data_IF_304655087140
#
_entry.id   IF_304655087140
#
_cell.length_a   1.000
_cell.length_b   1.000
_cell.length_c   1.000
_cell.angle_alpha   90.00
_cell.angle_beta   90.00
_cell.angle_gamma   90.00
#
_symmetry.space_group_name_H-M   'P 1'
#
loop_
_entity.id
_entity.type
_entity.pdbx_description
1 polymer ?
#
# COMPACT_ATOMS: atom_id res chain seq x y z
N UNK A 1 -18.02 -1.97 -4.13
CA UNK A 1 -17.51 -1.76 -3.12
C UNK A 1 -18.83 -2.49 -1.89
N UNK A 2 -20.41 -2.04 -2.34
CA UNK A 2 -20.82 -2.56 -1.39
C UNK A 2 -21.88 -3.75 -1.74
N UNK A 3 -21.85 -4.16 -2.50
CA UNK A 3 -22.20 -5.68 -2.89
C UNK A 3 -20.58 -6.42 -3.19
N UNK A 4 -19.51 -6.49 -2.62
CA UNK A 4 -18.74 -6.99 -2.30
C UNK A 4 -18.24 -7.00 -0.90
N UNK A 5 -18.96 -5.88 0.04
CA UNK A 5 -18.29 -6.44 1.34
C UNK A 5 -20.02 -7.50 1.94
N UNK A 6 -21.01 -7.01 0.97
CA UNK A 6 -21.97 -8.18 1.60
C UNK A 6 -21.93 -9.29 0.87
N UNK A 7 -20.86 -9.76 -0.16
CA UNK A 7 -20.66 -10.99 -0.71
C UNK A 7 -19.96 -12.07 0.46
N UNK A 8 -19.18 -10.93 1.64
CA UNK A 8 -18.48 -11.49 2.77
C UNK A 8 -19.17 -11.40 4.09
N UNK A 9 -20.35 -10.87 3.71
CA UNK A 9 -21.53 -10.55 5.17
C UNK A 9 -22.06 -12.39 5.47
N UNK A 10 -21.91 -12.64 6.34
CA UNK A 10 -23.15 -13.88 6.75
C UNK A 10 -24.87 -13.58 6.69
N UNK A 11 -25.12 -12.84 6.63
CA UNK A 11 -26.59 -11.86 6.93
C UNK A 11 -27.13 -11.41 5.52
N UNK A 12 -26.12 -10.52 5.07
CA UNK A 12 -26.40 -9.65 4.10
C UNK A 12 -25.73 -9.70 2.72
N UNK A 13 -26.69 -9.94 1.55
CA UNK A 13 -26.40 -10.48 0.39
C UNK A 13 -26.40 -9.44 -0.64
N UNK A 14 -25.01 -9.76 -1.91
CA UNK A 14 -25.86 -8.70 -2.84
C UNK A 14 -26.69 -8.19 -3.22
N UNK A 15 -27.76 -9.37 -3.25
CA UNK A 15 -29.06 -8.77 -3.34
C UNK A 15 -29.63 -7.91 -3.42
N UNK A 16 -29.97 -7.90 -1.44
CA UNK A 16 -30.48 -7.05 -0.61
C UNK A 16 -29.97 -5.73 -1.13
N UNK A 17 -28.79 -5.30 -1.23
CA UNK A 17 -27.66 -4.27 -2.02
C UNK A 17 -28.45 -3.46 -3.12
N UNK A 18 -28.90 -4.63 -4.03
CA UNK A 18 -29.75 -4.25 -5.40
C UNK A 18 -30.94 -3.66 -5.04
N UNK A 19 -31.46 -4.50 -4.29
CA UNK A 19 -32.99 -4.22 -3.73
C UNK A 19 -32.87 -2.62 -3.32
N UNK A 20 -32.39 -2.43 -2.43
CA UNK A 20 -32.29 -1.24 -1.77
C UNK A 20 -31.67 0.13 -2.74
N UNK A 21 -30.80 -0.33 -3.52
CA UNK A 21 -30.27 0.91 -4.83
C UNK A 21 -31.57 0.62 -6.01
N UNK A 22 -32.37 0.07 -5.89
CA UNK A 22 -33.53 0.28 -7.19
C UNK A 22 -35.03 0.66 -6.02
N UNK A 23 -34.52 0.35 -5.00
CA UNK A 23 -35.51 1.91 -3.81
C UNK A 23 -35.49 3.22 -4.35
N UNK A 24 -36.76 4.48 -4.35
CA UNK A 24 -36.35 5.96 -4.27
C UNK A 24 -36.01 6.50 -2.95
N UNK A 25 -35.68 5.49 -1.89
CA UNK A 25 -35.31 5.95 -0.68
C UNK A 25 -34.16 5.54 0.01
N UNK A 26 -33.60 6.85 0.70
CA UNK A 26 -32.45 6.17 1.03
C UNK A 26 -32.08 5.28 2.15
N UNK A 27 -31.59 4.17 1.75
CA UNK A 27 -31.67 3.20 3.22
C UNK A 27 -30.33 2.90 4.06
N UNK A 28 -30.27 2.65 5.08
CA UNK A 28 -29.01 1.98 5.80
C UNK A 28 -28.97 0.89 6.34
N UNK A 29 -27.74 0.35 5.14
CA UNK A 29 -27.55 -1.50 5.36
C UNK A 29 -26.65 -1.43 6.80
N UNK A 30 -26.63 -2.53 7.30
CA UNK A 30 -25.74 -2.66 8.59
C UNK A 30 -24.90 -4.18 8.20
N UNK A 31 -23.75 -4.23 8.02
CA UNK A 31 -22.82 -5.39 7.66
C UNK A 31 -22.87 -5.80 9.14
N UNK A 32 -22.63 -7.06 9.30
CA UNK A 32 -22.38 -8.08 10.75
C UNK A 32 -20.88 -8.32 10.76
N UNK A 33 -20.10 -8.67 9.13
CA UNK A 33 -19.32 -8.51 9.16
C UNK A 33 -18.12 -7.15 9.39
N UNK A 34 -17.11 -7.64 10.56
CA UNK A 34 -15.98 -6.20 10.95
C UNK A 34 -15.45 -6.24 9.81
N UNK A 35 -15.30 -5.07 9.02
CA UNK A 35 -14.31 -4.60 8.00
C UNK A 35 -13.45 -3.90 8.47
N UNK A 36 -12.10 -3.92 8.28
CA UNK A 36 -11.12 -3.30 8.77
C UNK A 36 -10.93 -1.65 7.72
N UNK A 37 -10.58 -0.62 8.23
CA UNK A 37 -10.72 0.52 7.20
C UNK A 37 -9.48 1.03 7.53
N UNK A 38 -8.24 1.00 6.90
CA UNK A 38 -7.25 1.88 7.16
C UNK A 38 -7.23 2.76 5.82
N UNK A 39 -6.89 4.25 6.49
CA UNK A 39 -6.93 5.06 5.54
C UNK A 39 -5.40 5.73 5.95
N UNK A 40 -4.80 5.44 5.27
CA UNK A 40 -3.33 6.26 5.37
C UNK A 40 -2.75 7.56 4.14
N UNK A 41 -1.66 7.74 4.80
CA UNK A 41 -1.24 8.84 3.63
C UNK A 41 0.32 8.24 3.48
N UNK A 42 0.50 8.08 1.74
CA UNK A 42 1.55 7.64 1.24
C UNK A 42 2.27 8.75 0.14
N UNK A 43 2.80 9.30 -0.02
CA UNK A 43 3.16 10.01 -1.05
C UNK A 43 3.99 9.20 -2.34
N UNK A 44 4.59 7.99 -1.76
CA UNK A 44 5.20 7.04 -2.55
C UNK A 44 4.77 6.02 -2.21
N UNK A 45 4.05 4.85 -3.64
CA UNK A 45 3.31 3.32 -3.38
C UNK A 45 4.38 2.98 -4.27
N UNK A 46 4.24 1.09 -3.98
CA UNK A 46 4.50 0.12 -5.14
C UNK A 46 3.42 -0.45 -5.30
N UNK A 47 3.27 -0.36 -6.66
CA UNK A 47 1.98 -1.21 -7.28
C UNK A 47 2.23 -3.08 -7.14
N UNK A 48 1.48 -3.52 -7.81
CA UNK A 48 1.84 -5.10 -7.71
C UNK A 48 2.87 -5.66 -8.65
N UNK A 49 3.73 -4.64 -9.71
CA UNK A 49 4.12 -5.29 -10.96
C UNK A 49 5.61 -4.77 -10.02
N UNK A 50 5.77 -4.04 -8.94
CA UNK A 50 7.01 -3.90 -8.25
C UNK A 50 7.36 -2.46 -8.38
N UNK A 51 6.52 -1.29 -9.40
CA UNK A 51 6.83 -0.36 -10.00
C UNK A 51 6.79 1.10 -8.74
N UNK A 52 7.36 1.70 -8.60
CA UNK A 52 7.28 2.97 -7.88
C UNK A 52 6.66 4.35 -8.56
N UNK A 53 5.28 4.70 -7.45
CA UNK A 53 4.76 5.28 -8.08
C UNK A 53 4.43 6.74 -7.13
N UNK A 54 4.58 8.11 -7.60
CA UNK A 54 4.88 9.14 -6.70
C UNK A 54 3.06 9.94 -6.67
N UNK A 55 2.69 10.40 -5.72
CA UNK A 55 1.57 11.32 -5.67
C UNK A 55 2.10 12.88 -5.28
N UNK A 56 1.04 13.50 -5.48
CA UNK A 56 1.54 15.23 -5.60
C UNK A 56 0.91 15.04 -3.69
N UNK A 57 1.97 15.28 -2.79
CA UNK A 57 1.40 16.27 -1.19
C UNK A 57 0.12 16.80 -1.68
N UNK A 58 -1.11 16.60 -0.88
CA UNK A 58 -2.20 17.95 -1.10
C UNK A 58 -2.64 18.21 0.29
N UNK A 59 -1.82 17.63 1.41
CA UNK A 59 -2.12 18.23 2.77
C UNK A 59 -0.83 18.80 3.29
N UNK A 60 0.50 18.98 1.99
CA UNK A 60 1.83 19.75 2.74
C UNK A 60 2.42 19.61 4.10
N UNK A 61 2.65 17.67 4.25
CA UNK A 61 2.61 17.14 5.48
C UNK A 61 4.06 17.21 5.32
N UNK A 62 4.71 16.68 4.37
CA UNK A 62 6.28 17.16 3.76
C UNK A 62 6.35 18.00 3.02
N UNK A 63 7.20 19.16 3.64
CA UNK A 63 8.09 20.34 3.37
C UNK A 63 9.50 19.39 2.56
N UNK A 64 8.69 19.22 1.56
CA UNK A 64 9.62 18.78 0.33
C UNK A 64 9.93 17.64 0.15
N UNK A 65 8.81 16.22 -0.49
CA UNK A 65 9.76 15.61 -1.20
C UNK A 65 10.30 16.13 -2.76
N UNK A 66 11.59 16.87 -2.48
CA UNK A 66 12.34 17.20 -3.43
C UNK A 66 13.13 16.04 -4.08
N UNK A 67 12.44 16.00 -5.66
CA UNK A 67 13.36 15.13 -6.51
C UNK A 67 15.07 15.51 -6.35
N UNK A 68 15.54 14.76 -5.25
CA UNK A 68 17.51 14.64 -5.54
C UNK A 68 18.00 14.37 -6.27
N UNK A 69 18.74 15.14 -7.53
CA UNK A 69 19.97 14.98 -8.24
C UNK A 69 20.84 13.91 -7.66
N UNK A 70 20.97 12.71 -6.15
CA UNK A 70 22.13 12.31 -5.57
C UNK A 70 21.16 11.01 -5.71
N UNK A 71 21.02 10.09 -6.26
CA UNK A 71 20.65 8.87 -6.29
C UNK A 71 21.98 8.16 -5.15
N UNK A 72 21.17 6.97 -4.38
CA UNK A 72 21.65 6.13 -3.47
C UNK A 72 22.89 5.26 -4.80
N UNK A 73 23.80 4.71 -4.78
CA UNK A 73 24.20 3.89 -5.50
C UNK A 73 23.52 2.52 -5.63
N UNK A 74 23.04 2.46 -6.92
CA UNK A 74 22.20 1.00 -6.83
C UNK A 74 23.54 -0.12 -5.93
N UNK A 75 22.38 -0.64 -5.73
CA UNK A 75 23.22 -1.74 -4.43
C UNK A 75 23.75 -2.99 -5.40
N UNK A 76 25.06 -3.19 -5.06
CA UNK A 76 26.12 -4.37 -6.14
C UNK A 76 26.05 -4.79 -4.95
N UNK A 77 25.57 -6.40 -5.05
CA UNK A 77 25.95 -7.42 -4.38
C UNK A 77 27.41 -8.02 -4.59
N UNK A 78 28.40 -7.81 -5.72
CA UNK A 78 29.86 -8.33 -6.06
C UNK A 78 30.87 -7.73 -4.70
N UNK A 79 29.69 -5.99 -4.02
CA UNK A 79 31.14 -5.75 -3.08
C UNK A 79 31.39 -6.03 -1.74
N UNK A 80 29.77 -6.74 -1.37
CA UNK A 80 29.50 -7.13 -0.37
C UNK A 80 30.56 -8.47 0.06
N UNK A 81 31.10 -9.33 -0.71
CA UNK A 81 32.02 -10.26 -0.89
C UNK A 81 33.35 -9.99 -1.02
N UNK A 82 33.37 -9.47 -1.55
CA UNK A 82 34.59 -8.44 -1.53
C UNK A 82 35.07 -7.65 -0.15
N UNK A 83 34.61 -7.12 0.42
CA UNK A 83 34.14 -6.43 1.70
C UNK A 83 34.75 -7.37 3.07
N UNK A 84 33.92 -8.87 2.50
CA UNK A 84 33.88 -9.80 3.28
C UNK A 84 34.86 -10.59 3.14
N UNK A 85 35.54 -10.98 2.40
CA UNK A 85 36.88 -11.60 2.44
C UNK A 85 37.98 -10.44 2.84
N UNK A 86 38.03 -9.28 2.48
CA UNK A 86 39.15 -8.77 3.00
C UNK A 86 39.22 -8.28 4.33
N UNK A 87 38.03 -8.84 5.23
CA UNK A 87 37.90 -8.23 6.52
C UNK A 87 38.57 -9.84 7.13
N UNK A 88 38.12 -10.81 6.03
CA UNK A 88 38.67 -12.38 6.82
C UNK A 88 40.46 -12.51 6.62
N UNK A 89 40.77 -11.89 5.60
CA UNK A 89 42.15 -12.15 5.72
C UNK A 89 42.87 -11.42 6.30
N UNK A 90 42.55 -10.42 6.91
CA UNK A 90 43.10 -8.96 7.66
C UNK A 90 43.27 -9.56 9.07
N UNK A 91 42.49 -10.73 9.48
CA UNK A 91 42.12 -11.75 10.66
C UNK A 91 42.67 -12.72 11.11
N UNK A 92 43.68 -13.44 9.52
CA UNK A 92 44.72 -14.47 9.80
C UNK A 92 46.31 -14.11 9.62
N UNK A 93 46.82 -12.60 9.69
CA UNK A 93 47.86 -12.57 10.05
C UNK A 93 48.57 -11.97 11.26
#
# INVERSE_FOLDING_TARGET
MAKWIAAHDPEITSRDVSEALEGSNPERIEFKSETQIHITYMTVTVDEDGEPNFWRDVYHEEDGIEMVDKYAPLYQPAQDEELAQATSDQRKG
#
